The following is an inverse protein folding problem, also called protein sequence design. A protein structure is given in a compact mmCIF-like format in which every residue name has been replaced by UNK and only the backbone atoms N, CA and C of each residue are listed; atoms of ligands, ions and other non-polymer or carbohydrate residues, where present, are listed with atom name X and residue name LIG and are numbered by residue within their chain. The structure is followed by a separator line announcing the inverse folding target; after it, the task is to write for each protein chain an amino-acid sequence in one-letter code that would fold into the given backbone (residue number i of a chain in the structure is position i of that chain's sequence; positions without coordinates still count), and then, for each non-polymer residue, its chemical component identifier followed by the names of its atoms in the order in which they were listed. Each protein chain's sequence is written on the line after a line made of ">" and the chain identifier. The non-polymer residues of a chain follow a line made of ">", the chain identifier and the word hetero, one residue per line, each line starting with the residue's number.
data_IF_132278641346
#
_entry.id   IF_132278641346
#
_cell.length_a   1.000
_cell.length_b   1.000
_cell.length_c   1.000
_cell.angle_alpha   90.00
_cell.angle_beta   90.00
_cell.angle_gamma   90.00
#
_symmetry.space_group_name_H-M   'P 1'
#
loop_
_entity.id
_entity.type
_entity.pdbx_description
1 polymer ?
#
# COMPACT_ATOMS: atom_id res chain seq x y z
N UNK A 1 29.55 -2.33 -6.57
CA UNK A 1 28.37 -1.41 -6.87
C UNK A 1 27.28 -2.21 -7.04
N UNK A 2 25.71 -1.75 -6.37
CA UNK A 2 24.81 -2.59 -6.73
C UNK A 2 24.29 -2.76 -7.69
N UNK A 3 24.06 -3.45 -8.43
CA UNK A 3 24.08 -3.78 -10.34
C UNK A 3 22.59 -4.46 -10.52
N UNK A 4 22.16 -5.30 -10.25
CA UNK A 4 20.46 -4.86 -10.26
C UNK A 4 19.64 -5.62 -8.59
N UNK A 5 18.61 -5.59 -8.97
CA UNK A 5 17.64 -5.42 -8.01
C UNK A 5 16.34 -6.58 -8.47
N UNK A 6 15.59 -7.77 -8.38
CA UNK A 6 14.75 -8.63 -8.87
C UNK A 6 13.89 -9.24 -7.90
N UNK A 7 12.55 -8.49 -8.16
CA UNK A 7 11.35 -8.80 -6.95
C UNK A 7 10.95 -9.91 -7.94
N UNK A 8 11.05 -10.80 -7.52
CA UNK A 8 10.00 -11.88 -7.94
C UNK A 8 8.67 -11.28 -8.04
N UNK A 9 7.66 -11.96 -9.10
CA UNK A 9 6.20 -11.80 -9.20
C UNK A 9 5.69 -12.74 -8.72
N UNK A 10 5.01 -12.39 -8.03
CA UNK A 10 4.10 -13.30 -7.06
C UNK A 10 3.02 -12.97 -7.70
N UNK A 11 1.74 -14.13 -8.00
CA UNK A 11 0.31 -14.08 -7.84
C UNK A 11 -0.38 -13.24 -6.56
N UNK A 12 -1.50 -12.54 -7.21
CA UNK A 12 -2.21 -11.90 -6.35
C UNK A 12 -2.85 -12.76 -4.97
N UNK A 13 -2.61 -12.01 -3.52
CA UNK A 13 -3.08 -13.14 -2.67
C UNK A 13 -4.66 -13.13 -2.53
N UNK A 14 -5.10 -12.88 -3.38
CA UNK A 14 -7.19 -12.58 -3.04
C UNK A 14 -7.23 -14.05 -4.29
N UNK A 15 -7.54 -14.81 -4.21
CA UNK A 15 -8.66 -15.89 -4.49
C UNK A 15 -9.80 -15.58 -5.11
N UNK A 16 -9.95 -16.11 -6.33
CA UNK A 16 -11.44 -15.94 -6.65
C UNK A 16 -11.99 -14.52 -7.32
N UNK A 17 -11.07 -13.17 -7.44
CA UNK A 17 -11.26 -12.26 -8.10
C UNK A 17 -11.50 -12.33 -9.62
N UNK A 18 -12.83 -11.82 -9.78
CA UNK A 18 -13.32 -11.63 -11.19
C UNK A 18 -12.47 -10.73 -12.43
N UNK A 19 -13.04 -11.46 -13.28
CA UNK A 19 -12.21 -10.96 -14.59
C UNK A 19 -11.98 -9.94 -15.09
N UNK A 20 -10.73 -8.84 -14.92
CA UNK A 20 -10.64 -7.72 -15.13
C UNK A 20 -11.06 -6.89 -14.50
N UNK A 21 -10.89 -7.31 -12.68
CA UNK A 21 -9.70 -6.59 -11.78
C UNK A 21 -9.19 -5.69 -12.14
N UNK A 22 -9.02 -4.56 -11.97
CA UNK A 22 -7.65 -3.47 -11.39
C UNK A 22 -6.27 -3.05 -11.03
N UNK A 23 -5.49 -3.80 -11.37
CA UNK A 23 -4.31 -4.36 -10.69
C UNK A 23 -3.17 -3.16 -10.33
N UNK A 24 -3.29 -2.35 -9.61
CA UNK A 24 -2.36 -1.26 -9.54
C UNK A 24 -0.84 -1.45 -8.48
N UNK A 25 0.04 -1.85 -9.34
CA UNK A 25 1.21 -1.76 -8.74
C UNK A 25 1.91 -0.24 -8.55
N UNK A 26 2.09 -0.29 -6.70
CA UNK A 26 2.78 0.68 -6.31
C UNK A 26 4.72 0.54 -5.75
N UNK A 27 5.09 1.43 -7.20
CA UNK A 27 6.66 1.30 -6.65
C UNK A 27 7.21 2.59 -6.19
N UNK A 28 8.63 2.52 -5.68
CA UNK A 28 9.08 3.46 -4.60
C UNK A 28 9.10 5.13 -5.75
N UNK A 29 9.34 4.31 -6.97
CA UNK A 29 9.21 5.68 -8.31
C UNK A 29 7.88 6.33 -8.28
N UNK A 30 6.45 5.50 -8.06
CA UNK A 30 5.41 5.68 -8.21
C UNK A 30 4.68 7.36 -7.88
N UNK A 31 4.43 7.95 -8.82
CA UNK A 31 3.76 9.37 -8.36
C UNK A 31 2.24 8.75 -7.73
N UNK A 32 2.18 9.55 -6.85
CA UNK A 32 0.14 8.97 -5.80
C UNK A 32 -0.74 9.71 -7.31
N UNK A 33 -0.08 10.77 -7.82
CA UNK A 33 -1.11 11.67 -8.27
C UNK A 33 -1.47 11.19 -9.62
N UNK A 34 -0.29 10.26 -10.34
CA UNK A 34 -0.15 9.52 -11.85
C UNK A 34 -1.39 8.50 -11.41
N UNK A 35 -0.72 7.66 -10.62
CA UNK A 35 -1.34 6.47 -10.29
C UNK A 35 -2.97 6.61 -9.66
N UNK A 36 -3.70 7.78 -8.74
CA UNK A 36 -4.59 8.21 -8.71
C UNK A 36 -5.50 8.37 -9.83
N UNK A 37 -4.99 9.34 -10.57
CA UNK A 37 -5.42 10.19 -12.07
C UNK A 37 -5.91 8.40 -12.91
N UNK A 38 -5.13 7.71 -13.02
CA UNK A 38 -5.57 6.38 -13.52
C UNK A 38 -6.31 5.52 -13.16
N UNK A 39 -6.13 4.93 -11.61
CA UNK A 39 -6.92 4.58 -11.20
C UNK A 39 -8.65 4.94 -10.94
N UNK A 40 -8.64 6.61 -10.72
CA UNK A 40 -10.25 6.74 -10.92
C UNK A 40 -10.63 7.10 -12.08
N UNK A 41 -9.95 6.89 -13.34
CA UNK A 41 -10.72 6.81 -14.52
C UNK A 41 -11.23 5.56 -14.70
N UNK A 42 -10.77 4.73 -14.03
CA UNK A 42 -11.04 2.94 -14.16
C UNK A 42 -12.13 2.72 -13.63
N UNK A 43 -12.20 3.28 -11.82
CA UNK A 43 -12.98 2.26 -11.02
C UNK A 43 -14.43 2.32 -11.47
N UNK A 44 -14.48 4.03 -11.96
CA UNK A 44 -15.90 4.35 -12.29
C UNK A 44 -16.76 3.08 -13.21
N UNK A 45 -15.79 2.47 -14.25
CA UNK A 45 -16.55 1.67 -14.99
C UNK A 45 -16.29 -0.06 -14.29
N UNK A 46 -15.13 -0.20 -13.49
CA UNK A 46 -15.10 -1.56 -12.81
C UNK A 46 -15.50 -1.36 -11.50
N UNK A 47 -15.70 -2.43 -10.41
CA UNK A 47 -16.19 -2.87 -9.38
C UNK A 47 -15.31 -3.15 -8.07
N UNK A 48 -14.01 -3.50 -8.71
CA UNK A 48 -12.67 -3.79 -7.29
C UNK A 48 -11.56 -2.97 -8.03
N UNK A 49 -10.61 -2.51 -7.42
CA UNK A 49 -9.36 -2.56 -7.84
C UNK A 49 -8.55 -2.86 -6.55
N UNK A 50 -6.98 -3.33 -6.70
CA UNK A 50 -5.93 -4.14 -6.15
C UNK A 50 -5.01 -3.01 -5.66
N UNK A 51 -4.62 -2.38 -4.82
CA UNK A 51 -3.01 -1.49 -4.56
C UNK A 51 -2.21 -2.94 -4.19
N UNK A 52 -0.90 -3.26 -4.69
CA UNK A 52 0.40 -3.98 -4.33
C UNK A 52 1.60 -3.37 -3.85
N UNK A 53 2.15 -3.37 -2.95
CA UNK A 53 2.97 -2.57 -3.35
C UNK A 53 4.29 -3.43 -1.99
N UNK A 54 5.92 -3.28 -2.32
CA UNK A 54 6.72 -3.66 -1.53
C UNK A 54 7.68 -2.97 -0.76
N UNK A 55 8.11 -3.15 0.32
CA UNK A 55 9.72 -2.80 0.84
C UNK A 55 8.95 -0.96 0.89
N UNK A 56 9.89 -0.15 0.25
CA UNK A 56 9.89 1.14 0.38
C UNK A 56 8.50 2.10 -0.14
N UNK A 57 7.66 0.99 -1.26
CA UNK A 57 6.06 1.48 -1.16
C UNK A 57 5.01 1.16 -0.60
N UNK A 58 5.19 0.67 0.30
CA UNK A 58 4.18 -0.15 1.30
C UNK A 58 3.07 1.08 1.82
N UNK A 59 4.30 2.45 2.53
CA UNK A 59 3.17 3.37 2.84
C UNK A 59 2.92 4.38 1.83
N UNK A 60 2.91 3.85 0.56
CA UNK A 60 2.67 4.57 -0.65
C UNK A 60 1.41 3.82 -1.04
N UNK A 61 1.48 2.84 -1.11
CA UNK A 61 0.17 1.57 -1.22
C UNK A 61 -0.88 2.16 -0.54
N UNK A 62 -0.65 2.11 1.09
CA UNK A 62 -1.88 2.06 2.26
C UNK A 62 -2.13 4.09 1.62
N UNK A 63 -1.48 4.66 1.07
CA UNK A 63 -1.77 6.07 0.94
C UNK A 63 -2.85 6.17 -0.61
N UNK A 64 -2.34 5.15 -1.40
CA UNK A 64 -3.53 4.89 -2.64
C UNK A 64 -4.55 4.38 -2.02
N UNK A 65 -4.78 3.47 -1.33
CA UNK A 65 -6.34 3.05 -1.02
C UNK A 65 -6.73 4.30 -0.21
N UNK A 66 -6.33 4.85 1.05
CA UNK A 66 -7.21 6.01 1.48
C UNK A 66 -7.00 7.01 0.87
N UNK A 67 -6.37 7.30 0.22
CA UNK A 67 -7.12 8.24 -1.22
C UNK A 67 -8.18 8.05 -1.75
N UNK A 68 -8.45 6.25 -2.27
CA UNK A 68 -9.56 5.92 -3.31
C UNK A 68 -11.01 6.10 -2.23
N UNK A 69 -10.66 5.18 -1.11
CA UNK A 69 -11.98 5.54 -0.27
C UNK A 69 -12.58 6.67 -0.03
N UNK A 70 -11.78 7.96 0.21
CA UNK A 70 -12.28 9.49 0.57
C UNK A 70 -13.25 9.82 -1.04
N UNK A 71 -12.79 9.36 -2.11
CA UNK A 71 -12.80 10.07 -3.20
C UNK A 71 -14.29 9.10 -3.84
N UNK A 72 -14.41 7.68 -3.79
CA UNK A 72 -15.17 6.99 -4.19
C UNK A 72 -16.30 7.04 -3.05
N UNK A 73 -16.05 6.73 -1.54
CA UNK A 73 -16.89 6.49 -0.80
C UNK A 73 -17.16 4.85 -0.79
N UNK A 74 -17.88 4.46 0.65
CA UNK A 74 -18.79 2.87 0.54
C UNK A 74 -18.14 2.33 -0.30
N UNK A 75 -16.80 1.95 -0.04
CA UNK A 75 -15.68 0.36 -0.59
C UNK A 75 -15.81 -0.34 0.89
N UNK A 76 -15.81 -1.45 0.45
CA UNK A 76 -14.91 -2.75 1.02
C UNK A 76 -13.78 -2.96 1.09
N UNK A 77 -13.01 -3.17 1.90
CA UNK A 77 -11.48 -3.15 2.30
C UNK A 77 -11.36 -4.69 2.71
N UNK A 78 -9.88 -5.05 1.61
CA UNK A 78 -9.56 -6.43 2.31
C UNK A 78 -8.00 -6.39 2.36
N UNK A 79 -7.53 -6.78 3.20
CA UNK A 79 -6.05 -6.50 3.53
C UNK A 79 -5.14 -7.62 3.55
N UNK A 80 -4.10 -7.65 3.11
CA UNK A 80 -3.25 -9.12 3.39
C UNK A 80 -1.65 -8.15 2.74
N UNK A 81 -1.35 -9.14 4.25
CA UNK A 81 0.55 -8.71 3.85
C UNK A 81 1.15 -10.12 3.73
N UNK A 82 2.04 -9.88 3.10
CA UNK A 82 2.95 -11.28 2.95
C UNK A 82 4.52 -10.83 3.46
N UNK A 83 5.18 -11.59 2.87
CA UNK A 83 7.17 -11.40 2.68
C UNK A 83 7.05 -11.62 1.45
N UNK A 84 7.81 -10.84 0.91
CA UNK A 84 8.89 -11.02 -0.68
C UNK A 84 10.06 -11.03 -0.56
N UNK A 85 10.88 -12.24 -1.56
CA UNK A 85 12.27 -11.82 -1.04
C UNK A 85 13.09 -11.41 -2.41
N UNK A 86 13.67 -10.73 -2.36
CA UNK A 86 14.36 -9.88 -3.35
C UNK A 86 16.03 -10.12 -3.46
N UNK A 87 16.17 -10.29 -5.04
CA UNK A 87 17.56 -10.43 -5.42
C UNK A 87 18.80 -9.80 -5.74
N UNK A 88 19.56 -9.09 -4.69
CA UNK A 88 20.03 -7.83 -5.08
C UNK A 88 21.55 -8.37 -5.64
N UNK A 89 22.22 -8.20 -6.67
CA UNK A 89 23.21 -8.48 -7.39
C UNK A 89 23.97 -7.53 -6.83
N UNK A 90 25.41 -7.80 -6.19
CA UNK A 90 26.35 -6.64 -6.38
C UNK A 90 27.80 -7.25 -6.77
N UNK A 91 28.72 -6.28 -7.50
CA UNK A 91 29.67 -6.23 -8.03
C UNK A 91 30.24 -5.77 -7.35
N UNK A 92 31.83 -6.57 -6.77
CA UNK A 92 32.89 -5.96 -6.03
C UNK A 92 34.35 -5.54 -7.14
N UNK A 93 34.73 -4.20 -7.06
CA UNK A 93 35.62 -3.55 -8.08
C UNK A 93 37.06 -4.06 -7.75
N UNK A 94 37.55 -4.83 -7.09
CA UNK A 94 38.45 -5.51 -7.10
C UNK A 94 38.37 -6.64 -8.40
N UNK A 95 40.02 -6.59 -9.28
CA UNK A 95 40.14 -7.18 -10.16
C UNK A 95 40.12 -9.10 -9.99
N UNK A 96 39.03 -9.72 -10.29
CA UNK A 96 38.37 -10.93 -9.67
C UNK A 96 37.11 -11.05 -9.53
N UNK A 97 35.81 -10.96 -10.86
CA UNK A 97 34.84 -10.99 -10.49
C UNK A 97 34.35 -12.08 -9.94
N UNK A 98 33.54 -11.60 -8.49
CA UNK A 98 33.38 -12.22 -7.58
C UNK A 98 31.85 -11.51 -7.90
N UNK A 99 31.24 -12.10 -8.07
CA UNK A 99 29.20 -11.74 -8.00
C UNK A 99 28.56 -12.41 -6.75
N UNK A 100 28.50 -11.34 -6.33
CA UNK A 100 27.88 -11.83 -5.00
C UNK A 100 26.61 -11.55 -4.56
N UNK A 101 25.26 -12.40 -4.42
CA UNK A 101 23.98 -11.96 -4.35
C UNK A 101 23.60 -12.44 -3.58
N UNK A 102 23.13 -11.23 -2.82
CA UNK A 102 22.02 -11.34 -1.67
C UNK A 102 20.67 -11.32 -1.56
N UNK A 103 20.07 -12.35 -0.85
CA UNK A 103 18.98 -12.01 -0.65
C UNK A 103 18.54 -11.17 0.59
N UNK A 104 17.60 -10.37 0.24
CA UNK A 104 17.10 -9.82 1.06
C UNK A 104 15.04 -10.55 1.32
N UNK A 105 14.32 -10.39 2.38
CA UNK A 105 13.11 -10.26 2.88
C UNK A 105 12.77 -9.11 3.10
N UNK A 106 11.51 -8.89 1.99
CA UNK A 106 10.83 -7.57 2.48
C UNK A 106 9.50 -7.38 2.34
N UNK A 107 8.81 -6.41 3.78
CA UNK A 107 7.63 -6.53 3.54
C UNK A 107 6.38 -6.30 2.20
N UNK A 108 5.68 -6.82 2.42
CA UNK A 108 4.50 -6.60 0.82
C UNK A 108 3.26 -6.09 1.35
N UNK A 109 2.49 -5.69 1.03
CA UNK A 109 0.88 -5.11 1.28
C UNK A 109 0.04 -5.64 0.17
N UNK A 110 -1.10 -6.30 0.20
CA UNK A 110 -1.71 -5.91 -1.32
C UNK A 110 -3.21 -5.96 -0.45
N UNK A 111 -4.15 -4.60 -0.89
CA UNK A 111 -5.28 -4.06 -0.72
C UNK A 111 -5.98 -4.36 -1.56
N UNK A 112 -7.06 -5.11 -1.63
CA UNK A 112 -8.67 -4.80 -2.39
C UNK A 112 -9.12 -3.86 -1.81
N UNK A 113 -10.09 -2.65 -2.73
CA UNK A 113 -11.12 -2.30 -2.57
C UNK A 113 -12.48 -2.86 -3.52
N UNK A 114 -13.29 -2.88 -2.33
CA UNK A 114 -14.42 -3.38 -3.78
C UNK A 114 -15.75 -2.69 -3.27
N UNK A 115 -16.44 -2.17 -4.34
CA UNK A 115 -18.25 -1.74 -4.10
C UNK A 115 -19.23 -2.89 -3.59
N UNK A 116 -19.08 -4.11 -3.74
CA UNK A 116 -19.54 -5.15 -3.69
C UNK A 116 -19.07 -5.74 -2.43
N UNK A 117 -19.91 -6.35 -1.59
CA UNK A 117 -19.49 -6.78 -0.20
C UNK A 117 -18.39 -8.09 -0.37
N UNK A 118 -17.78 -7.97 0.70
CA UNK A 118 -16.49 -8.86 0.72
C UNK A 118 -16.96 -9.82 2.46
N UNK A 119 -16.09 -11.06 2.25
CA UNK A 119 -16.37 -11.73 3.18
C UNK A 119 -16.56 -11.24 5.31
N UNK A 120 -17.11 -10.49 5.73
CA UNK A 120 -16.49 -9.87 6.86
C UNK A 120 -15.97 -11.03 8.13
N UNK A 121 -15.69 -12.57 7.36
CA UNK A 121 -14.69 -13.01 8.70
C UNK A 121 -13.64 -13.23 8.29
N UNK A 122 -13.29 -12.52 7.06
CA UNK A 122 -11.62 -12.80 6.25
C UNK A 122 -11.01 -11.83 7.02
N UNK A 123 -9.88 -12.55 7.62
CA UNK A 123 -8.89 -11.73 8.26
C UNK A 123 -8.56 -10.61 7.71
N UNK A 124 -8.11 -9.20 7.97
CA UNK A 124 -7.65 -7.93 7.40
C UNK A 124 -9.22 -7.55 6.59
N UNK A 125 -10.56 -8.06 6.65
CA UNK A 125 -11.47 -7.40 6.49
C UNK A 125 -11.71 -5.90 6.83
N UNK A 126 -12.44 -4.69 6.46
CA UNK A 126 -12.53 -3.68 6.75
C UNK A 126 -13.86 -3.12 6.18
N UNK A 127 -15.02 -2.72 7.07
CA UNK A 127 -16.50 -2.54 6.45
C UNK A 127 -16.07 -1.09 6.09
N UNK A 128 -17.23 -1.30 4.89
CA UNK A 128 -16.78 0.83 4.26
C UNK A 128 -17.02 1.39 5.44
N UNK A 129 -16.35 2.79 4.98
CA UNK A 129 -16.84 3.68 6.24
C UNK A 129 -18.39 4.57 6.05
N UNK A 130 -18.84 4.96 7.59
CA UNK A 130 -19.72 5.56 7.07
C UNK A 130 -20.05 7.13 6.20
N UNK A 131 -20.54 7.14 5.20
CA UNK A 131 -21.03 8.19 4.68
C UNK A 131 -20.88 9.39 5.89
N UNK A 132 -20.31 10.00 6.42
CA UNK A 132 -20.58 10.95 8.15
C UNK A 132 -20.62 12.12 6.87
N UNK A 133 -22.28 12.52 7.25
CA UNK A 133 -22.90 13.84 6.96
C UNK A 133 -22.08 15.05 8.04
N UNK A 134 -20.29 15.17 7.73
CA UNK A 134 -19.64 15.87 8.36
C UNK A 134 -18.98 17.03 7.72
N UNK A 135 -19.27 16.78 6.67
CA UNK A 135 -19.49 17.98 5.02
C UNK A 135 -20.50 18.04 4.86
N UNK A 136 -21.56 18.75 5.35
CA UNK A 136 -22.52 19.06 4.68
C UNK A 136 -22.48 20.67 5.08
N UNK A 137 -21.98 21.10 4.14
CA UNK A 137 -21.33 22.45 4.24
C UNK A 137 -23.06 23.57 3.97
N UNK A 138 -22.97 24.39 5.28
CA UNK A 138 -23.93 25.16 5.47
C UNK A 138 -22.69 26.40 4.73
N UNK A 139 -23.35 26.87 3.75
CA UNK A 139 -22.77 28.89 3.35
C UNK A 139 -22.28 28.83 2.02
N UNK A 140 -22.42 29.96 0.97
CA UNK A 140 -22.75 29.85 0.10
C UNK A 140 -21.73 30.07 -0.97
N UNK A 141 -21.37 30.14 -1.78
CA UNK A 141 -20.58 30.33 -3.07
C UNK A 141 -19.45 31.56 -2.54
N UNK A 142 -17.89 31.62 -2.63
CA UNK A 142 -16.52 32.48 -2.83
C UNK A 142 -15.36 31.51 -3.52
N UNK A 143 -15.52 32.22 -4.64
CA UNK A 143 -14.08 32.18 -5.36
C UNK A 143 -12.59 32.84 -4.90
N UNK A 144 -11.95 32.17 -4.45
CA UNK A 144 -10.75 33.19 -4.88
C UNK A 144 -9.04 32.43 -3.93
N UNK A 145 -8.01 32.49 -4.85
CA UNK A 145 -6.75 32.04 -4.45
C UNK A 145 -6.09 32.09 -2.82
N UNK A 146 -5.50 30.83 -2.24
CA UNK A 146 -4.15 31.34 -1.23
C UNK A 146 -4.11 30.37 -0.39
N UNK A 147 -2.36 30.54 -1.30
CA UNK A 147 -1.89 29.19 -0.77
C UNK A 147 -0.99 29.37 0.92
N UNK A 148 -1.87 28.38 1.71
CA UNK A 148 -1.13 28.51 2.98
C UNK A 148 -0.55 26.77 3.08
N UNK A 149 0.68 27.12 3.36
CA UNK A 149 1.24 25.98 3.84
C UNK A 149 1.34 25.80 5.69
N UNK A 150 0.64 24.73 5.80
CA UNK A 150 0.59 24.11 7.42
C UNK A 150 1.01 22.55 7.61
N UNK A 151 2.42 22.53 7.97
CA UNK A 151 3.55 21.62 8.49
C UNK A 151 3.60 21.19 10.21
N UNK A 152 2.01 20.65 9.91
CA UNK A 152 1.66 20.11 11.78
C UNK A 152 1.33 19.21 12.31
N UNK A 153 1.40 17.97 11.39
CA UNK A 153 0.57 16.56 11.58
C UNK A 153 1.47 15.36 11.10
N UNK A 154 2.55 15.69 11.43
CA UNK A 154 3.82 14.44 11.29
C UNK A 154 4.21 13.65 12.57
N UNK A 155 4.32 14.52 13.10
CA UNK A 155 4.86 13.69 15.05
C UNK A 155 3.61 12.55 15.20
N UNK A 156 2.29 12.28 15.50
CA UNK A 156 1.52 11.53 15.77
C UNK A 156 1.70 9.80 14.98
N UNK A 157 1.99 10.21 13.63
CA UNK A 157 1.97 9.14 13.11
C UNK A 157 3.45 8.17 13.21
N UNK A 158 4.53 8.68 13.62
CA UNK A 158 5.54 8.39 13.99
C UNK A 158 6.07 7.54 15.37
N UNK A 159 5.24 7.89 16.20
CA UNK A 159 4.86 7.09 17.37
C UNK A 159 4.03 5.64 16.93
N UNK A 160 2.73 5.89 16.21
CA UNK A 160 2.03 4.69 15.96
C UNK A 160 3.06 3.58 14.95
N UNK A 161 3.97 4.13 14.24
CA UNK A 161 4.87 3.26 13.04
C UNK A 161 6.01 2.74 14.22
N UNK A 162 6.57 3.41 15.11
CA UNK A 162 7.45 2.88 16.27
C UNK A 162 6.58 1.34 16.92
N UNK A 163 5.51 1.74 17.25
CA UNK A 163 4.73 0.60 18.38
C UNK A 163 4.54 -0.15 17.69
N UNK A 164 4.15 -0.12 16.48
CA UNK A 164 3.73 -1.60 15.15
C UNK A 164 5.11 -2.04 14.85
N UNK A 165 6.40 -1.72 15.00
CA UNK A 165 7.46 -2.50 14.76
C UNK A 165 8.00 -3.01 15.79
N UNK A 166 7.78 -2.15 17.30
CA UNK A 166 7.91 -2.90 18.40
C UNK A 166 7.21 -4.27 18.59
N UNK A 167 5.60 -4.40 18.22
CA UNK A 167 4.93 -5.49 18.11
C UNK A 167 5.69 -6.45 17.05
N UNK A 168 6.23 -6.43 16.34
CA UNK A 168 6.01 -7.49 15.07
C UNK A 168 7.69 -8.21 15.31
N UNK A 169 8.36 -7.43 16.22
CA UNK A 169 9.69 -7.62 16.51
C UNK A 169 9.21 -8.51 17.78
N UNK A 170 8.34 -8.59 18.54
CA UNK A 170 7.72 -9.50 19.99
C UNK A 170 7.61 -11.02 18.87
N UNK A 171 6.82 -10.53 17.99
CA UNK A 171 5.79 -12.25 17.34
C UNK A 171 6.47 -12.87 16.43
N UNK A 172 7.67 -12.35 16.54
CA UNK A 172 8.65 -13.22 15.55
C UNK A 172 10.30 -14.22 15.97
N UNK A 173 10.09 -14.32 17.39
CA UNK A 173 11.52 -14.57 18.12
C UNK A 173 10.96 -15.74 18.95
N UNK A 174 9.89 -17.04 18.94
CA UNK A 174 9.87 -17.92 19.74
C UNK A 174 11.16 -18.80 19.04
N UNK A 175 12.04 -19.48 20.22
CA UNK A 175 13.04 -20.24 19.72
C UNK A 175 14.21 -19.16 20.23
N UNK A 176 14.60 -19.46 21.03
CA UNK A 176 15.55 -19.48 21.75
C UNK A 176 15.86 -20.03 23.18
N UNK A 177 16.32 -21.94 23.16
CA UNK A 177 16.66 -22.51 24.50
C UNK A 177 17.44 -23.27 24.12
N UNK A 178 18.45 -24.07 24.56
CA UNK A 178 19.02 -23.27 25.55
C UNK A 178 20.68 -22.63 25.57
#
# INVERSE_FOLDING_TARGET
>A
MKVCRTEEDSPSPFPGLPPGVLEMRVKEGSKIRNLMGFAMARIAGLRQVVFTGSGRAVTKTITCAEIMKRKVGRLHQLTKLRYKVIKEVWESAERGTSEMTLHRTVPSISILLSKDPLDPQEPGYQPPEAVSALWEGTGPSVKCRGVIRDNGRRTRMREQIKHTDKIINLELNPMRLP
#
